data_IF_750130955023
#
_entry.id   IF_750130955023
#
_cell.length_a   1.000
_cell.length_b   1.000
_cell.length_c   1.000
_cell.angle_alpha   90.00
_cell.angle_beta   90.00
_cell.angle_gamma   90.00
#
_symmetry.space_group_name_H-M   'P 1'
#
loop_
_entity.id
_entity.type
_entity.pdbx_description
1 polymer ?
#
# COMPACT_ATOMS: atom_id res chain seq x y z
N UNK A 1 2.81 13.34 -9.41
CA UNK A 1 2.08 12.50 -10.18
C UNK A 1 2.20 11.23 -10.88
N UNK A 2 3.87 11.02 -11.76
CA UNK A 2 3.93 10.24 -12.58
C UNK A 2 4.58 9.29 -11.51
N UNK A 3 4.81 9.20 -10.60
CA UNK A 3 5.47 8.08 -9.52
C UNK A 3 4.37 7.12 -9.03
N UNK A 4 3.08 7.96 -8.82
CA UNK A 4 2.19 6.84 -8.68
C UNK A 4 1.86 5.99 -9.93
N UNK A 5 1.74 6.63 -10.96
CA UNK A 5 1.85 5.58 -11.93
C UNK A 5 2.59 4.69 -12.22
N UNK A 6 3.91 4.89 -11.98
CA UNK A 6 5.18 3.96 -12.02
C UNK A 6 4.95 2.84 -11.23
N UNK A 7 4.62 2.97 -9.99
CA UNK A 7 4.60 2.75 -8.68
C UNK A 7 3.58 1.20 -8.68
N UNK A 8 2.21 2.14 -9.65
CA UNK A 8 0.94 1.14 -9.56
C UNK A 8 0.75 -0.14 -11.11
N UNK A 9 2.07 0.33 -11.77
CA UNK A 9 2.66 -0.13 -13.07
C UNK A 9 3.83 -1.43 -12.15
N UNK A 10 4.43 -1.35 -11.73
CA UNK A 10 5.72 -2.06 -10.95
C UNK A 10 4.26 -3.37 -10.03
N UNK A 11 3.57 -2.69 -8.69
CA UNK A 11 3.25 -3.62 -8.01
C UNK A 11 2.24 -4.32 -9.53
N UNK A 12 1.17 -4.52 -10.08
CA UNK A 12 1.00 -4.66 -11.20
C UNK A 12 1.38 -6.01 -12.03
N UNK A 13 3.01 -5.22 -12.44
CA UNK A 13 3.54 -6.22 -13.29
C UNK A 13 4.39 -7.68 -12.60
N UNK A 14 4.43 -7.32 -10.89
CA UNK A 14 5.17 -8.03 -10.23
C UNK A 14 3.87 -9.13 -9.60
N UNK A 15 2.33 -8.88 -9.74
CA UNK A 15 1.27 -9.13 -9.26
C UNK A 15 0.97 -10.50 -10.58
N UNK A 16 0.74 -9.79 -11.74
CA UNK A 16 0.26 -10.65 -12.89
C UNK A 16 1.31 -11.81 -12.96
N UNK A 17 2.99 -11.26 -13.13
CA UNK A 17 4.01 -12.52 -12.96
C UNK A 17 4.26 -13.41 -11.79
N UNK A 18 3.15 -13.22 -10.80
CA UNK A 18 3.74 -13.75 -9.49
C UNK A 18 4.64 -14.09 -9.06
N UNK A 19 5.65 -13.33 -8.98
CA UNK A 19 7.06 -13.07 -8.96
C UNK A 19 7.16 -13.02 -7.39
N UNK A 20 6.31 -12.56 -6.38
CA UNK A 20 6.03 -11.87 -5.00
C UNK A 20 5.03 -12.90 -4.49
N UNK A 21 5.02 -13.13 -3.27
CA UNK A 21 4.05 -13.99 -2.66
C UNK A 21 3.57 -12.60 -1.56
N UNK A 22 3.89 -11.50 -1.66
CA UNK A 22 3.82 -10.11 -0.59
C UNK A 22 4.28 -8.91 -1.23
N UNK A 23 3.44 -8.02 -0.85
CA UNK A 23 3.62 -6.60 -1.47
C UNK A 23 3.32 -5.56 0.34
N UNK A 24 4.38 -5.22 0.16
CA UNK A 24 3.85 -3.85 1.61
C UNK A 24 4.38 -2.57 0.97
N UNK A 25 3.39 -1.91 0.60
CA UNK A 25 3.50 -0.57 0.65
C UNK A 25 3.56 0.31 1.85
N UNK A 26 4.50 1.39 1.57
CA UNK A 26 4.73 2.07 2.53
C UNK A 26 4.58 3.62 1.97
N UNK A 27 3.21 3.93 2.23
CA UNK A 27 2.71 5.22 1.74
C UNK A 27 1.33 5.93 2.61
N UNK A 28 1.55 6.94 2.50
CA UNK A 28 0.39 7.92 3.07
C UNK A 28 -0.67 8.36 2.02
N UNK A 29 -0.63 8.03 0.87
CA UNK A 29 -1.45 7.76 -0.44
C UNK A 29 -2.34 6.53 -0.74
N UNK A 30 -3.33 7.29 -0.44
CA UNK A 30 -4.85 6.27 -0.62
C UNK A 30 -5.15 6.01 -2.17
N UNK A 31 -4.40 6.15 -3.39
CA UNK A 31 -5.12 5.83 -4.38
C UNK A 31 -4.50 4.69 -5.40
N UNK A 32 -3.91 3.84 -4.03
CA UNK A 32 -3.43 2.23 -4.59
C UNK A 32 -4.21 1.58 -4.11
N UNK A 33 -5.93 1.44 -4.34
CA UNK A 33 -6.39 0.43 -4.36
C UNK A 33 -6.47 -0.05 -5.95
N UNK A 34 -6.28 0.25 -6.97
CA UNK A 34 -6.51 -0.76 -7.73
C UNK A 34 -5.24 -1.50 -8.08
N UNK A 35 -4.27 -0.89 -8.04
CA UNK A 35 -2.97 -1.90 -7.97
C UNK A 35 -3.23 -3.10 -6.58
N UNK A 36 -3.68 -2.95 -5.41
CA UNK A 36 -3.87 -3.40 -4.26
C UNK A 36 -4.46 -4.81 -4.62
N UNK A 37 -6.06 -4.28 -5.27
CA UNK A 37 -7.31 -5.40 -6.08
C UNK A 37 -6.60 -6.29 -6.56
N UNK A 38 -6.06 -5.68 -7.40
CA UNK A 38 -5.01 -6.91 -8.48
C UNK A 38 -4.26 -7.50 -7.96
N UNK A 39 -3.42 -7.34 -7.02
CA UNK A 39 -2.27 -7.94 -6.37
C UNK A 39 -3.14 -9.07 -5.42
N UNK A 40 -4.15 -8.87 -4.59
CA UNK A 40 -5.44 -9.57 -4.22
C UNK A 40 -6.08 -10.82 -4.93
N UNK A 41 -6.75 -10.23 -5.80
CA UNK A 41 -6.58 -11.45 -7.02
C UNK A 41 -5.83 -12.48 -7.54
N UNK A 42 -4.19 -11.83 -7.85
CA UNK A 42 -3.71 -12.71 -7.80
C UNK A 42 -2.61 -13.64 -6.49
N UNK A 43 -3.83 -13.31 -5.76
CA UNK A 43 -3.02 -14.36 -4.03
C UNK A 43 -1.84 -13.44 -3.31
N UNK A 44 -1.75 -12.59 -3.66
CA UNK A 44 -0.45 -12.11 -2.88
C UNK A 44 -1.22 -11.12 -2.15
N UNK A 45 -0.42 -11.27 -1.00
CA UNK A 45 -0.70 -10.38 0.23
C UNK A 45 -0.62 -9.17 0.10
N UNK A 46 -1.38 -7.92 -0.12
CA UNK A 46 -1.28 -6.45 0.43
C UNK A 46 -1.34 -6.30 1.40
N UNK A 47 0.16 -5.26 2.25
CA UNK A 47 -0.28 -5.13 3.25
C UNK A 47 0.54 -3.11 2.83
N UNK A 48 -0.27 -2.23 3.85
CA UNK A 48 0.09 -0.68 3.90
C UNK A 48 0.22 -0.47 4.95
N UNK A 49 1.27 0.08 4.91
CA UNK A 49 2.16 0.98 5.79
C UNK A 49 1.52 2.46 6.02
N UNK A 50 0.77 3.53 6.42
CA UNK A 50 0.27 4.86 6.36
C UNK A 50 1.60 5.61 6.94
N UNK A 51 2.53 5.36 7.87
CA UNK A 51 3.05 6.28 8.40
C UNK A 51 3.05 6.95 9.26
N UNK A 52 1.69 7.12 9.67
CA UNK A 52 1.02 7.19 10.94
C UNK A 52 -0.08 8.37 10.13
N UNK A 53 -0.35 8.66 8.90
CA UNK A 53 -1.31 9.10 8.41
C UNK A 53 -2.61 8.71 8.24
N UNK A 54 -3.89 9.70 8.05
CA UNK A 54 -5.06 8.69 8.50
C UNK A 54 -5.42 8.30 7.14
N UNK A 55 -5.65 6.91 7.26
CA UNK A 55 -6.41 6.52 5.84
C UNK A 55 -7.59 6.20 5.51
N UNK A 56 -8.18 6.90 4.61
CA UNK A 56 -9.72 6.30 4.24
C UNK A 56 -10.18 5.11 4.70
N UNK A 57 -11.75 4.95 5.66
CA UNK A 57 -12.33 3.61 5.48
C UNK A 57 -12.05 2.61 4.01
N UNK A 58 -12.74 3.60 3.54
CA UNK A 58 -12.52 2.58 1.66
C UNK A 58 -11.86 2.22 1.32
N UNK A 59 -10.27 2.53 1.80
CA UNK A 59 -9.27 1.90 1.65
C UNK A 59 -9.06 0.19 2.60
N UNK A 60 -9.55 0.58 3.53
CA UNK A 60 -9.18 -0.46 4.50
C UNK A 60 -9.81 -1.63 3.71
N UNK A 61 -10.94 -1.70 3.06
CA UNK A 61 -11.64 -2.52 2.49
C UNK A 61 -11.08 -3.79 1.73
N UNK A 62 -9.52 -2.90 0.94
CA UNK A 62 -8.91 -3.32 0.15
C UNK A 62 -7.46 -4.00 0.12
N UNK A 63 -7.12 -3.88 1.52
CA UNK A 63 -6.04 -4.26 2.07
C UNK A 63 -6.29 -5.24 3.08
N UNK A 64 -4.84 -5.85 2.71
CA UNK A 64 -4.88 -7.39 3.86
C UNK A 64 -4.83 -7.28 5.32
N UNK A 65 -3.23 -6.47 5.65
CA UNK A 65 -3.51 -5.34 7.12
C UNK A 65 -3.07 -4.03 6.44
N UNK A 66 -2.88 -3.76 7.67
CA UNK A 66 -2.89 -1.87 8.06
C UNK A 66 -1.20 -1.94 9.56
N UNK A 67 -0.14 -1.49 8.87
CA UNK A 67 0.36 -1.72 10.16
C UNK A 67 1.70 -0.90 9.87
N UNK A 68 1.56 0.04 10.43
CA UNK A 68 2.82 1.32 11.09
C UNK A 68 4.46 0.30 11.90
N UNK A 69 5.25 0.40 11.00
CA UNK A 69 6.29 -0.18 12.00
C UNK A 69 7.36 1.20 11.96
N UNK A 70 7.51 1.90 11.34
CA UNK A 70 8.41 3.14 11.57
C UNK A 70 7.88 3.65 13.13
N UNK A 71 8.33 4.55 13.79
CA UNK A 71 8.91 5.04 14.98
C UNK A 71 7.99 6.17 14.98
N UNK A 72 6.40 6.28 15.31
CA UNK A 72 5.49 7.25 15.98
C UNK A 72 6.30 8.86 15.87
N UNK A 73 6.17 9.42 15.04
CA UNK A 73 6.79 11.17 15.08
C UNK A 73 6.69 11.54 16.12
N UNK A 74 7.45 11.71 17.12
CA UNK A 74 6.81 13.36 18.40
C UNK A 74 6.63 14.29 17.43
N UNK A 75 5.37 14.55 17.88
CA UNK A 75 5.39 15.72 17.04
C UNK A 75 5.84 16.93 18.12
N UNK A 76 6.64 17.22 18.02
CA UNK A 76 7.48 18.89 18.43
C UNK A 76 6.40 19.73 17.95
N UNK A 77 5.85 20.04 19.31
CA UNK A 77 4.80 21.32 19.40
C UNK A 77 6.18 22.35 19.15
N UNK A 78 6.05 23.33 18.27
CA UNK A 78 6.74 24.45 18.28
C UNK A 78 5.53 25.45 18.40
#
# INVERSE_FOLDING_TARGET
KGVDIKIGIDIASLAIQRMVNKIILISGDSDFVPAAKLARRNGIDFLLDPMWNPIRPDLFEHIDGLQSNCPKPQHMKE
#
